data_IF_168745391267
#
_entry.id   IF_168745391267
#
_cell.length_a   1.000
_cell.length_b   1.000
_cell.length_c   1.000
_cell.angle_alpha   90.00
_cell.angle_beta   90.00
_cell.angle_gamma   90.00
#
_symmetry.space_group_name_H-M   'P 1'
#
loop_
_entity.id
_entity.type
_entity.pdbx_description
1 polymer ?
#
# COMPACT_ATOMS: atom_id res chain seq x y z
N UNK A 1 -42.10 -4.34 -31.32
CA UNK A 1 -40.90 -4.72 -30.35
C UNK A 1 -40.20 -4.10 -29.80
N UNK A 2 -39.71 -3.54 -29.32
CA UNK A 2 -38.68 -2.91 -28.24
C UNK A 2 -37.53 -4.32 -28.38
N UNK A 3 -36.58 -4.13 -28.85
CA UNK A 3 -35.50 -4.77 -28.29
C UNK A 3 -34.96 -4.81 -26.89
N UNK A 4 -35.40 -5.14 -26.15
CA UNK A 4 -34.84 -5.44 -24.44
C UNK A 4 -33.10 -5.55 -25.03
N UNK A 5 -32.62 -4.40 -24.74
CA UNK A 5 -31.36 -4.12 -24.70
C UNK A 5 -31.17 -4.74 -22.92
N UNK A 6 -30.80 -6.34 -23.05
CA UNK A 6 -30.29 -6.69 -21.44
C UNK A 6 -29.07 -5.64 -21.16
N UNK A 7 -29.21 -4.89 -20.71
CA UNK A 7 -28.14 -3.94 -20.07
C UNK A 7 -27.09 -5.12 -19.17
N UNK A 8 -25.67 -4.44 -19.31
CA UNK A 8 -24.66 -5.76 -19.63
C UNK A 8 -24.98 -5.87 -17.36
N UNK A 9 -24.98 -7.23 -16.99
CA UNK A 9 -25.27 -7.39 -16.15
C UNK A 9 -23.54 -7.44 -15.28
N UNK A 10 -23.31 -7.66 -13.91
CA UNK A 10 -22.00 -6.89 -13.16
C UNK A 10 -21.43 -8.86 -13.65
N UNK A 11 -20.35 -8.40 -14.11
CA UNK A 11 -19.58 -9.72 -14.40
C UNK A 11 -19.46 -10.87 -13.27
N UNK A 12 -19.85 -11.84 -13.58
CA UNK A 12 -19.07 -12.86 -12.55
C UNK A 12 -18.26 -13.01 -12.56
N UNK A 13 -17.70 -13.16 -11.05
CA UNK A 13 -16.18 -13.61 -10.43
C UNK A 13 -14.92 -14.12 -11.71
N UNK A 14 -15.77 -15.79 -12.25
CA UNK A 14 -14.99 -16.18 -12.80
C UNK A 14 -14.10 -15.70 -14.40
N UNK A 15 -15.07 -14.02 -14.70
CA UNK A 15 -14.41 -13.91 -16.16
C UNK A 15 -13.85 -12.40 -16.61
N UNK A 16 -13.18 -12.24 -15.01
CA UNK A 16 -12.63 -10.75 -14.71
C UNK A 16 -11.25 -10.93 -15.21
N UNK A 17 -10.77 -11.02 -16.77
CA UNK A 17 -9.85 -10.66 -17.17
C UNK A 17 -9.44 -9.05 -16.98
N UNK A 18 -7.99 -8.63 -17.67
CA UNK A 18 -8.11 -7.04 -17.47
C UNK A 18 -8.81 -6.30 -18.67
N UNK A 19 -8.85 -7.05 -19.64
CA UNK A 19 -10.04 -6.39 -20.36
C UNK A 19 -11.43 -6.04 -19.94
N UNK A 20 -11.63 -7.21 -19.57
CA UNK A 20 -13.19 -6.84 -19.24
C UNK A 20 -13.49 -5.87 -17.87
N UNK A 21 -12.33 -6.16 -17.01
CA UNK A 21 -12.29 -5.19 -15.74
C UNK A 21 -12.36 -3.52 -16.58
N UNK A 22 -11.43 -3.30 -17.09
CA UNK A 22 -11.32 -1.91 -17.81
C UNK A 22 -12.98 -1.74 -19.03
N UNK A 23 -13.38 -2.36 -19.44
CA UNK A 23 -14.82 -2.46 -20.12
C UNK A 23 -15.83 -1.93 -18.45
N UNK A 24 -15.53 -2.36 -17.80
CA UNK A 24 -16.50 -2.31 -16.57
C UNK A 24 -16.43 -1.12 -16.02
N UNK A 25 -15.61 -0.79 -15.61
CA UNK A 25 -14.88 0.22 -15.11
C UNK A 25 -15.13 1.51 -16.40
N UNK A 26 -14.98 1.41 -17.65
CA UNK A 26 -15.74 2.36 -18.31
C UNK A 26 -17.15 2.82 -18.78
N UNK A 27 -17.47 1.51 -18.76
CA UNK A 27 -19.23 1.59 -17.99
C UNK A 27 -19.54 2.36 -17.31
N UNK A 28 -19.15 1.97 -16.15
CA UNK A 28 -19.61 3.21 -14.65
C UNK A 28 -19.07 4.17 -14.54
N UNK A 29 -18.09 4.33 -15.22
CA UNK A 29 -17.76 6.25 -14.71
C UNK A 29 -18.48 6.72 -16.11
N UNK A 30 -18.59 5.86 -17.33
CA UNK A 30 -19.17 6.82 -18.52
C UNK A 30 -20.63 7.51 -17.62
N UNK A 31 -21.78 5.99 -16.78
CA UNK A 31 -22.87 6.09 -16.53
C UNK A 31 -22.82 7.78 -15.59
N UNK A 32 -21.17 7.37 -14.73
CA UNK A 32 -21.27 8.60 -13.47
C UNK A 32 -20.96 9.88 -13.96
N UNK A 33 -20.51 10.15 -15.28
CA UNK A 33 -19.94 11.50 -15.78
C UNK A 33 -21.30 12.12 -16.48
N UNK A 34 -22.45 10.86 -17.05
CA UNK A 34 -24.09 11.99 -17.19
C UNK A 34 -24.70 11.51 -16.33
N UNK A 35 -24.66 11.18 -14.91
CA UNK A 35 -25.32 11.84 -14.23
C UNK A 35 -24.74 12.62 -13.23
N UNK A 36 -23.03 13.09 -13.19
CA UNK A 36 -22.71 14.06 -12.60
C UNK A 36 -22.88 14.78 -10.83
N UNK A 37 -23.83 13.49 -10.47
CA UNK A 37 -24.26 13.68 -8.88
C UNK A 37 -23.09 13.88 -8.25
N UNK A 38 -22.31 13.13 -8.23
CA UNK A 38 -21.05 12.73 -7.46
C UNK A 38 -19.99 13.30 -8.11
N UNK A 39 -20.26 13.84 -8.40
CA UNK A 39 -19.02 15.01 -8.98
C UNK A 39 -18.59 15.71 -7.81
N UNK A 40 -19.36 16.27 -6.90
CA UNK A 40 -18.88 17.04 -5.73
C UNK A 40 -18.14 16.05 -4.78
N UNK A 41 -17.99 14.78 -5.15
CA UNK A 41 -17.78 14.25 -3.98
C UNK A 41 -16.36 13.70 -3.40
N UNK A 42 -15.62 13.60 -4.49
CA UNK A 42 -13.91 13.51 -4.23
C UNK A 42 -13.30 13.61 -5.35
N UNK A 43 -12.46 13.68 -5.51
CA UNK A 43 -11.44 14.25 -6.54
C UNK A 43 -11.48 13.20 -7.93
N UNK A 44 -11.79 11.91 -7.81
CA UNK A 44 -12.36 10.85 -8.67
C UNK A 44 -13.03 11.13 -9.87
N UNK A 45 -14.41 11.87 -9.81
CA UNK A 45 -15.68 12.46 -10.54
C UNK A 45 -14.71 13.61 -10.90
N UNK A 46 -14.24 14.81 -10.25
CA UNK A 46 -13.92 15.76 -10.96
C UNK A 46 -12.80 15.08 -11.87
N UNK A 47 -12.10 14.37 -11.30
CA UNK A 47 -11.00 14.03 -13.03
C UNK A 47 -11.52 13.38 -13.91
N UNK A 48 -12.63 12.15 -13.56
CA UNK A 48 -13.94 11.39 -14.29
C UNK A 48 -13.93 12.53 -16.00
N UNK A 49 -14.44 13.26 -15.58
CA UNK A 49 -15.65 14.57 -15.87
C UNK A 49 -14.57 14.66 -17.32
N UNK A 50 -13.40 15.36 -16.86
CA UNK A 50 -12.92 16.23 -17.78
C UNK A 50 -11.87 14.72 -18.94
N UNK A 51 -12.67 13.37 -18.66
CA UNK A 51 -12.28 12.55 -19.46
C UNK A 51 -13.44 11.63 -20.42
N UNK A 52 -13.52 12.49 -21.26
CA UNK A 52 -14.53 11.34 -21.90
C UNK A 52 -14.17 10.12 -22.61
N UNK A 53 -13.22 10.03 -23.17
CA UNK A 53 -12.56 9.03 -23.85
C UNK A 53 -12.73 7.70 -22.90
N UNK A 54 -12.39 8.04 -21.57
CA UNK A 54 -11.95 6.97 -20.59
C UNK A 54 -11.13 5.25 -21.03
N UNK A 55 -9.90 6.21 -21.51
CA UNK A 55 -9.40 5.07 -21.91
C UNK A 55 -8.52 4.24 -20.80
N UNK A 56 -7.70 2.89 -21.05
CA UNK A 56 -7.27 2.44 -20.82
C UNK A 56 -6.17 2.92 -18.92
N UNK A 57 -5.17 3.81 -19.99
CA UNK A 57 -4.31 4.65 -18.69
C UNK A 57 -4.97 5.83 -17.93
N UNK A 58 -6.07 6.01 -18.33
CA UNK A 58 -6.90 7.10 -17.64
C UNK A 58 -8.02 6.16 -16.29
N UNK A 59 -8.51 5.24 -16.82
CA UNK A 59 -9.11 4.33 -15.79
C UNK A 59 -8.08 3.74 -14.80
N UNK A 60 -6.67 3.33 -15.02
CA UNK A 60 -5.89 3.32 -14.53
C UNK A 60 -5.40 4.18 -13.07
N UNK A 61 -5.44 5.30 -13.60
CA UNK A 61 -4.86 6.78 -13.14
C UNK A 61 -6.52 6.78 -12.24
N UNK A 62 -7.44 6.83 -12.72
CA UNK A 62 -8.98 6.82 -11.67
C UNK A 62 -9.19 6.19 -10.41
N UNK A 63 -8.82 4.54 -11.18
CA UNK A 63 -8.88 3.38 -10.29
C UNK A 63 -7.73 4.13 -9.24
N UNK A 64 -6.88 4.25 -9.21
CA UNK A 64 -5.63 4.60 -7.69
C UNK A 64 -5.98 5.78 -7.36
N UNK A 65 -6.20 7.21 -7.91
CA UNK A 65 -6.84 8.33 -7.28
C UNK A 65 -8.36 7.79 -6.30
N UNK A 66 -8.99 6.75 -6.94
CA UNK A 66 -10.21 6.14 -5.57
C UNK A 66 -9.33 5.91 -4.47
N UNK A 67 -9.31 6.09 -3.20
CA UNK A 67 -9.26 5.81 -2.14
C UNK A 67 -10.56 5.15 -1.46
N UNK A 68 -11.42 4.79 -2.07
CA UNK A 68 -12.36 3.81 -1.43
C UNK A 68 -13.34 4.21 -0.36
N UNK A 69 -13.42 5.83 -0.09
CA UNK A 69 -14.22 6.49 0.91
C UNK A 69 -15.75 5.55 0.83
N UNK A 70 -16.30 5.40 0.10
CA UNK A 70 -17.92 4.51 0.00
C UNK A 70 -19.17 5.81 -0.36
N UNK A 71 -18.66 6.82 0.22
CA UNK A 71 -19.56 8.33 -0.33
C UNK A 71 -20.31 7.79 -1.52
N UNK A 72 -20.02 7.75 -2.42
CA UNK A 72 -20.54 7.78 -3.80
C UNK A 72 -21.48 6.30 -4.06
N UNK A 73 -21.17 5.31 -3.01
CA UNK A 73 -21.89 4.32 -3.33
C UNK A 73 -23.29 3.99 -2.74
N UNK A 74 -23.39 4.68 -1.53
CA UNK A 74 -24.50 5.08 -0.61
C UNK A 74 -25.31 6.33 -1.06
N UNK A 75 -24.55 7.13 -2.18
CA UNK A 75 -25.02 8.38 -2.34
C UNK A 75 -26.39 7.88 -3.82
N UNK A 76 -25.54 6.58 -4.27
CA UNK A 76 -26.04 6.87 -5.74
C UNK A 76 -27.09 6.34 -5.79
N UNK A 77 -28.06 6.59 -6.48
CA UNK A 77 -29.65 6.19 -7.22
C UNK A 77 -29.43 5.00 -7.85
N UNK A 78 -28.46 5.12 -8.71
CA UNK A 78 -28.06 3.55 -9.78
C UNK A 78 -27.05 2.16 -8.79
N UNK A 79 -27.62 2.16 -7.38
CA UNK A 79 -26.39 1.21 -6.83
C UNK A 79 -27.32 -0.37 -6.94
N UNK A 80 -26.99 -1.46 -6.96
CA UNK A 80 -27.89 -2.45 -6.65
C UNK A 80 -29.07 -2.12 -5.26
N UNK A 81 -30.06 -2.47 -5.66
CA UNK A 81 -30.73 -3.51 -7.20
C UNK A 81 -30.98 -2.96 -7.94
N UNK A 82 -30.85 -1.68 -8.48
CA UNK A 82 -31.18 -0.91 -9.64
C UNK A 82 -30.28 -1.88 -10.52
N UNK A 83 -30.87 -1.61 -11.81
CA UNK A 83 -30.27 -2.43 -13.28
C UNK A 83 -29.20 -2.19 -13.45
N UNK A 84 -28.85 -1.08 -13.38
CA UNK A 84 -27.40 -0.75 -13.78
C UNK A 84 -26.32 -0.96 -13.12
N UNK A 85 -26.81 -1.51 -11.72
CA UNK A 85 -25.90 -2.35 -10.45
C UNK A 85 -24.97 -1.38 -10.39
N UNK A 86 -24.61 -0.06 -9.83
CA UNK A 86 -23.19 0.81 -10.17
C UNK A 86 -22.51 -0.05 -9.04
N UNK A 87 -21.59 0.04 -8.63
CA UNK A 87 -20.60 0.05 -7.82
C UNK A 87 -19.45 0.39 -7.82
N UNK A 88 -19.07 1.83 -7.80
CA UNK A 88 -17.61 2.48 -8.31
C UNK A 88 -16.60 1.84 -7.42
N UNK A 89 -16.85 2.02 -6.04
CA UNK A 89 -15.98 1.53 -5.09
C UNK A 89 -15.35 -0.18 -5.30
N UNK A 90 -16.38 -0.85 -5.70
CA UNK A 90 -15.67 -2.11 -5.96
C UNK A 90 -15.26 -2.60 -7.43
N UNK A 91 -15.64 -1.85 -8.27
CA UNK A 91 -15.42 -1.64 -9.83
C UNK A 91 -13.69 -0.71 -9.97
N UNK A 92 -14.03 -0.02 -9.13
CA UNK A 92 -12.62 0.27 -9.32
C UNK A 92 -11.38 -0.41 -8.20
N UNK A 93 -12.05 -1.05 -6.87
CA UNK A 93 -11.05 -2.14 -6.85
C UNK A 93 -10.35 -3.18 -7.31
N UNK A 94 -11.18 -3.85 -7.78
CA UNK A 94 -10.82 -4.94 -8.58
C UNK A 94 -9.63 -4.25 -10.18
N UNK A 95 -10.23 -3.34 -10.44
CA UNK A 95 -9.44 -2.43 -11.87
C UNK A 95 -7.79 -2.40 -11.13
N UNK A 96 -7.79 -1.59 -9.78
CA UNK A 96 -6.71 -1.67 -8.76
C UNK A 96 -5.71 -2.83 -9.00
N UNK A 97 -6.53 -3.79 -8.45
CA UNK A 97 -6.10 -5.20 -8.20
C UNK A 97 -4.84 -5.99 -9.05
N UNK A 98 -5.94 -5.94 -10.22
CA UNK A 98 -5.14 -6.48 -11.86
C UNK A 98 -4.01 -5.62 -12.38
N UNK A 99 -4.58 -4.14 -11.73
CA UNK A 99 -3.32 -3.50 -12.44
C UNK A 99 -2.07 -3.63 -11.58
N UNK A 100 -2.18 -3.75 -10.51
CA UNK A 100 -1.15 -4.03 -9.50
C UNK A 100 -0.55 -5.50 -10.25
N UNK A 101 -1.28 -6.69 -10.56
CA UNK A 101 -0.16 -7.66 -11.00
C UNK A 101 0.21 -7.38 -12.45
N UNK A 102 -0.51 -6.71 -13.22
CA UNK A 102 -0.63 -6.51 -14.85
C UNK A 102 1.12 -5.47 -14.92
N UNK A 103 1.23 -4.86 -13.67
CA UNK A 103 2.52 -4.11 -13.50
C UNK A 103 4.05 -4.82 -13.08
N UNK A 104 3.82 -5.70 -12.42
CA UNK A 104 4.38 -6.26 -11.57
C UNK A 104 5.62 -7.48 -13.06
N UNK A 105 7.20 -7.28 -12.94
CA UNK A 105 7.79 -8.12 -13.29
C UNK A 105 8.78 -8.84 -12.28
N UNK A 106 9.34 -9.93 -12.37
CA UNK A 106 8.38 -10.58 -13.64
C UNK A 106 6.78 -11.16 -13.08
N UNK A 107 5.99 -11.94 -13.51
CA UNK A 107 4.77 -12.03 -13.48
C UNK A 107 4.02 -12.31 -12.01
N UNK A 108 3.24 -11.52 -11.63
CA UNK A 108 2.79 -12.10 -10.11
C UNK A 108 2.19 -13.68 -9.80
N UNK A 109 2.63 -13.63 -8.85
CA UNK A 109 2.20 -15.02 -8.10
C UNK A 109 1.24 -14.88 -7.31
N UNK A 110 0.76 -15.73 -7.16
CA UNK A 110 -0.47 -15.60 -6.36
C UNK A 110 -0.78 -15.54 -5.41
N UNK A 111 -1.49 -14.99 -4.34
CA UNK A 111 -1.35 -14.72 -2.85
C UNK A 111 -1.30 -15.79 -1.80
N UNK A 112 -1.53 -16.84 -2.28
CA UNK A 112 -1.39 -17.94 -1.89
C UNK A 112 0.28 -18.34 -1.94
N UNK A 113 0.95 -18.49 -3.31
CA UNK A 113 2.46 -18.53 -3.15
C UNK A 113 3.25 -17.53 -2.65
N UNK A 114 2.49 -15.83 -2.21
CA UNK A 114 2.96 -15.06 -1.97
C UNK A 114 3.06 -15.04 -0.25
N UNK A 115 1.81 -16.03 0.16
CA UNK A 115 1.79 -16.33 1.57
C UNK A 115 2.62 -17.52 2.20
N UNK A 116 2.99 -18.38 1.31
CA UNK A 116 3.70 -19.63 1.60
C UNK A 116 4.98 -19.13 1.35
N UNK A 117 5.32 -18.32 0.32
CA UNK A 117 6.78 -17.53 0.35
C UNK A 117 6.89 -16.48 1.73
N UNK A 118 5.78 -15.61 2.34
CA UNK A 118 6.30 -15.17 3.52
C UNK A 118 6.18 -15.87 4.87
N UNK A 119 5.56 -17.18 5.08
CA UNK A 119 5.22 -18.42 6.31
C UNK A 119 6.95 -19.15 5.90
N UNK A 120 7.86 -19.19 4.57
CA UNK A 120 8.90 -19.97 4.63
C UNK A 120 9.99 -18.93 5.26
N UNK A 121 9.98 -17.65 5.02
CA UNK A 121 11.10 -16.59 5.55
C UNK A 121 10.79 -16.93 6.85
N UNK A 122 9.96 -16.50 7.49
CA UNK A 122 8.95 -16.12 8.81
C UNK A 122 9.39 -17.34 9.70
N UNK A 123 9.79 -18.88 8.87
CA UNK A 123 9.92 -20.24 9.89
C UNK A 123 11.30 -20.35 9.68
N UNK A 124 12.01 -20.53 7.88
CA UNK A 124 12.81 -21.07 7.78
C UNK A 124 13.56 -20.58 8.18
N UNK A 125 13.78 -19.00 8.45
CA UNK A 125 15.28 -18.42 8.66
C UNK A 125 15.36 -18.82 10.23
N UNK A 126 14.80 -18.74 10.96
CA UNK A 126 14.67 -18.95 12.79
C UNK A 126 15.24 -20.91 12.47
N UNK A 127 14.71 -21.60 11.60
CA UNK A 127 15.02 -22.78 11.66
C UNK A 127 16.51 -23.55 11.08
N UNK A 128 17.18 -22.12 10.23
CA UNK A 128 18.35 -22.24 9.82
C UNK A 128 19.43 -22.28 10.47
N UNK A 129 18.77 -20.54 11.49
CA UNK A 129 19.96 -20.37 12.88
C UNK A 129 19.82 -21.12 13.55
N UNK A 130 18.78 -21.99 14.18
CA UNK A 130 18.57 -22.95 14.89
C UNK A 130 19.73 -24.32 14.50
N UNK A 131 19.76 -24.46 12.94
CA UNK A 131 20.70 -25.80 12.54
C UNK A 131 22.10 -25.61 12.35
N UNK A 132 22.01 -24.12 12.02
CA UNK A 132 23.44 -23.84 11.72
C UNK A 132 24.49 -23.10 13.02
N UNK A 133 23.86 -22.82 13.48
CA UNK A 133 24.67 -21.68 15.02
C UNK A 133 24.80 -22.94 16.07
N UNK A 134 26.02 -23.12 16.72
CA UNK A 134 26.10 -23.81 17.95
C UNK A 134 25.05 -22.98 18.86
N UNK A 135 24.54 -24.28 19.57
CA UNK A 135 23.66 -23.97 20.87
C UNK A 135 24.11 -22.95 21.90
N UNK A 136 25.37 -23.55 22.14
CA UNK A 136 26.48 -22.46 23.27
C UNK A 136 26.25 -20.73 22.73
N UNK A 137 26.35 -20.65 21.54
CA UNK A 137 26.15 -19.74 20.68
C UNK A 137 24.75 -18.71 20.70
N UNK A 138 23.95 -19.63 20.45
CA UNK A 138 22.81 -19.27 20.01
C UNK A 138 21.83 -18.94 21.01
N UNK A 139 21.91 -19.78 22.38
CA UNK A 139 21.36 -19.36 23.66
C UNK A 139 22.07 -18.67 24.76
N UNK A 140 23.17 -18.11 24.24
CA UNK A 140 23.90 -17.27 25.53
C UNK A 140 23.68 -16.04 25.03
N UNK A 141 23.54 -15.45 26.44
CA UNK A 141 23.75 -14.07 26.83
C UNK A 141 24.64 -12.91 26.16
N UNK A 142 24.40 -12.30 24.91
CA UNK A 142 24.92 -11.64 24.15
C UNK A 142 24.59 -9.95 24.82
N UNK A 143 25.86 -9.70 25.04
CA UNK A 143 25.92 -8.39 26.19
C UNK A 143 26.35 -7.04 25.22
N UNK A 144 26.80 -5.54 25.26
CA UNK A 144 27.11 -5.24 24.34
C UNK A 144 27.40 -5.07 23.25
N UNK A 145 28.69 -4.08 22.47
CA UNK A 145 28.37 -3.83 20.76
C UNK A 145 28.64 -4.85 20.51
N UNK A 146 28.25 -5.49 19.28
CA UNK A 146 28.17 -6.33 18.08
C UNK A 146 27.75 -7.74 18.80
N UNK A 147 26.89 -7.62 19.87
CA UNK A 147 26.32 -8.77 20.27
C UNK A 147 24.91 -9.50 19.42
N UNK A 148 24.39 -8.85 18.12
CA UNK A 148 23.78 -9.55 16.87
C UNK A 148 24.37 -10.58 16.26
N UNK A 149 25.93 -9.48 16.00
CA UNK A 149 26.89 -10.07 15.21
C UNK A 149 27.73 -11.31 15.62
N UNK A 150 27.29 -11.96 17.01
CA UNK A 150 27.94 -13.29 17.06
C UNK A 150 27.19 -14.17 16.67
N UNK A 151 25.62 -13.66 16.42
CA UNK A 151 24.88 -15.02 16.08
C UNK A 151 24.44 -14.88 14.10
N UNK A 152 24.32 -14.03 14.19
CA UNK A 152 24.61 -13.58 12.71
C UNK A 152 25.28 -12.53 12.17
N UNK A 153 26.31 -13.11 11.17
CA UNK A 153 27.38 -11.81 10.80
C UNK A 153 26.96 -10.89 10.34
N UNK A 154 27.12 -9.54 9.91
CA UNK A 154 27.23 -8.46 9.90
C UNK A 154 27.01 -8.70 7.87
N UNK A 155 28.35 -9.15 7.57
CA UNK A 155 27.72 -9.19 5.87
C UNK A 155 26.93 -9.76 5.37
N UNK A 156 26.15 -11.01 6.05
CA UNK A 156 24.62 -11.82 5.66
C UNK A 156 23.54 -10.71 6.55
N UNK A 157 23.79 -10.43 7.31
CA UNK A 157 22.57 -9.61 7.78
C UNK A 157 22.30 -8.31 7.28
N UNK A 158 23.26 -7.37 6.71
CA UNK A 158 23.51 -6.50 5.60
C UNK A 158 23.11 -6.77 4.51
N UNK A 159 23.83 -7.22 3.85
CA UNK A 159 23.69 -7.78 2.65
C UNK A 159 22.67 -8.03 2.05
N UNK A 160 21.99 -9.26 3.04
CA UNK A 160 20.83 -10.04 2.35
C UNK A 160 19.81 -8.91 2.14
N UNK A 161 20.08 -7.99 3.44
CA UNK A 161 18.52 -6.78 3.81
C UNK A 161 18.96 -5.49 2.34
N UNK A 162 20.19 -5.32 2.14
CA UNK A 162 20.24 -4.27 0.50
C UNK A 162 20.33 -5.43 -0.33
N UNK A 163 19.83 -6.44 -0.53
CA UNK A 163 20.03 -7.06 -1.99
C UNK A 163 18.11 -7.21 -1.71
N UNK A 164 17.62 -7.63 -1.03
CA UNK A 164 16.18 -7.72 -0.53
C UNK A 164 15.16 -6.48 -0.78
N UNK A 165 15.54 -5.52 0.01
CA UNK A 165 15.08 -4.31 0.02
C UNK A 165 15.22 -3.08 -1.53
N UNK A 166 16.59 -3.50 -2.17
CA UNK A 166 16.94 -2.70 -3.40
C UNK A 166 16.48 -3.41 -4.48
N UNK A 167 16.46 -4.67 -4.30
CA UNK A 167 15.44 -4.96 -5.43
C UNK A 167 13.69 -5.33 -5.54
N UNK A 168 13.53 -5.35 -4.55
CA UNK A 168 11.71 -4.94 -3.75
C UNK A 168 11.78 -3.02 -4.60
N UNK A 169 12.94 -2.35 -4.45
CA UNK A 169 12.74 -1.09 -4.69
C UNK A 169 12.61 -0.87 -6.01
N UNK A 170 13.74 -1.66 -6.87
CA UNK A 170 14.23 -1.51 -8.37
C UNK A 170 12.57 -1.88 -9.13
N UNK A 171 11.85 -3.18 -8.54
CA UNK A 171 10.98 -3.65 -9.44
C UNK A 171 9.59 -2.96 -9.26
N UNK A 172 9.22 -2.34 -7.76
CA UNK A 172 8.63 -1.05 -7.41
C UNK A 172 8.53 -0.37 -8.30
N UNK A 173 10.14 0.85 -8.69
CA UNK A 173 10.09 1.33 -9.78
C UNK A 173 10.12 1.44 -10.68
N UNK A 174 10.63 0.14 -11.62
CA UNK A 174 9.64 -0.20 -12.86
C UNK A 174 7.98 -0.24 -13.20
N UNK A 175 7.72 -0.76 -12.17
CA UNK A 175 5.93 -0.78 -12.28
C UNK A 175 6.08 0.84 -12.15
N UNK A 176 5.97 1.22 -11.19
CA UNK A 176 5.59 2.53 -10.67
C UNK A 176 6.52 3.44 -12.23
N UNK A 177 7.16 3.24 -13.00
CA UNK A 177 7.22 4.36 -14.55
C UNK A 177 6.77 3.49 -15.46
N UNK A 178 6.43 2.08 -15.58
CA UNK A 178 5.49 2.01 -16.62
C UNK A 178 3.75 2.52 -16.48
N UNK A 179 3.86 2.15 -15.40
CA UNK A 179 2.32 3.11 -14.52
C UNK A 179 2.76 4.50 -14.81
N UNK A 180 3.66 5.29 -14.96
CA UNK A 180 3.33 6.79 -15.33
C UNK A 180 3.65 7.11 -16.89
N UNK A 181 4.50 6.29 -17.10
CA UNK A 181 4.16 6.39 -18.95
C UNK A 181 2.58 5.87 -19.90
N UNK A 182 2.24 5.02 -18.64
CA UNK A 182 0.55 4.21 -19.29
C UNK A 182 -0.30 5.16 -19.21
N UNK A 183 -0.27 5.50 -18.03
CA UNK A 183 -1.47 6.50 -17.54
C UNK A 183 -1.32 8.06 -18.01
N UNK A 184 -0.66 8.50 -18.38
CA UNK A 184 -0.11 9.65 -19.47
C UNK A 184 -1.38 10.22 -20.12
N UNK A 185 -2.37 9.00 -20.73
CA UNK A 185 -2.55 9.77 -21.32
C UNK A 185 -2.83 10.21 -22.59
N UNK A 186 -3.76 11.16 -23.88
CA UNK A 186 -3.43 11.68 -24.67
C UNK A 186 -2.90 13.34 -24.54
N UNK A 187 -2.20 13.42 -23.49
CA UNK A 187 -2.56 14.73 -23.05
C UNK A 187 -1.11 15.81 -23.99
N UNK A 188 -1.52 16.50 -24.85
CA UNK A 188 -0.26 16.74 -25.76
C UNK A 188 1.33 16.63 -25.02
N UNK A 189 1.97 16.74 -25.75
CA UNK A 189 3.43 16.15 -25.39
C UNK A 189 4.23 17.76 -24.47
N UNK A 190 3.61 18.86 -25.11
CA UNK A 190 3.82 20.23 -24.66
C UNK A 190 3.33 20.59 -23.09
N UNK A 191 3.06 19.85 -22.84
CA UNK A 191 2.32 19.56 -21.31
C UNK A 191 2.78 18.90 -20.12
N UNK A 192 3.60 17.46 -20.38
CA UNK A 192 4.25 16.57 -19.67
C UNK A 192 5.66 16.96 -19.31
N UNK A 193 5.97 18.58 -19.40
CA UNK A 193 7.37 18.64 -19.03
C UNK A 193 7.81 18.83 -17.46
N UNK A 194 8.83 18.03 -16.96
CA UNK A 194 9.94 17.74 -15.94
C UNK A 194 9.44 18.88 -14.76
N UNK A 195 9.38 20.49 -15.36
CA UNK A 195 8.75 21.76 -14.43
C UNK A 195 7.73 21.54 -13.93
N UNK A 196 6.65 21.36 -14.71
CA UNK A 196 5.20 21.29 -14.37
C UNK A 196 5.36 20.04 -13.08
N UNK A 197 5.90 18.96 -13.73
CA UNK A 197 5.40 18.19 -12.29
C UNK A 197 6.62 18.17 -10.93
N UNK A 198 8.00 18.82 -11.02
CA UNK A 198 8.51 19.03 -9.91
C UNK A 198 7.30 20.34 -9.44
N UNK A 199 6.67 21.42 -9.68
CA UNK A 199 6.29 22.45 -9.56
C UNK A 199 4.61 21.79 -8.46
N UNK A 200 4.73 20.21 -9.50
CA UNK A 200 3.11 19.88 -8.37
C UNK A 200 3.58 18.80 -7.42
N UNK A 201 4.57 18.84 -7.10
CA UNK A 201 5.06 17.86 -5.85
C UNK A 201 5.00 18.06 -5.04
N UNK A 202 5.01 19.65 -4.02
CA UNK A 202 5.01 20.05 -2.98
C UNK A 202 3.13 19.59 -2.82
N UNK A 203 2.26 19.70 -3.12
CA UNK A 203 1.18 19.23 -3.12
C UNK A 203 0.52 18.28 -3.28
N UNK A 204 1.26 17.59 -3.85
CA UNK A 204 1.15 15.96 -3.73
C UNK A 204 1.39 15.45 -2.58
N UNK A 205 3.17 15.64 -2.25
CA UNK A 205 3.35 15.43 -0.96
C UNK A 205 2.61 15.49 0.09
N UNK A 206 1.82 16.90 0.11
CA UNK A 206 0.92 17.11 1.35
C UNK A 206 -0.43 16.42 1.13
N UNK A 207 -0.46 16.16 0.17
CA UNK A 207 -2.04 15.03 0.22
C UNK A 207 -1.52 13.83 0.51
N UNK A 208 -0.58 13.09 0.52
CA UNK A 208 0.14 12.02 0.95
C UNK A 208 0.33 12.01 2.42
N UNK A 209 1.12 12.82 2.69
CA UNK A 209 1.04 13.05 4.29
C UNK A 209 0.29 13.52 5.11
N UNK A 210 -1.22 14.52 4.32
CA UNK A 210 -2.06 14.55 5.37
C UNK A 210 -3.19 13.07 4.68
N UNK A 211 -2.84 12.30 3.97
CA UNK A 211 -3.78 11.02 3.58
C UNK A 211 -5.23 11.83 3.13
N UNK A 212 -5.24 13.28 2.69
CA UNK A 212 -6.44 14.22 2.10
C UNK A 212 -7.03 13.00 1.45
N UNK A 213 -7.08 11.69 0.96
CA UNK A 213 -8.45 11.59 0.18
C UNK A 213 -9.03 10.28 0.59
N UNK A 214 -8.60 9.59 2.15
CA UNK A 214 -8.89 9.48 2.80
C UNK A 214 -10.11 10.38 3.82
N UNK A 215 -9.75 11.41 3.81
CA UNK A 215 -11.20 12.56 4.79
C UNK A 215 -12.28 12.42 3.50
N UNK A 216 -12.62 11.50 2.78
CA UNK A 216 -14.02 11.62 2.26
C UNK A 216 -14.81 12.82 2.16
N UNK A 217 -13.59 13.76 1.50
CA UNK A 217 -14.75 14.98 1.14
C UNK A 217 -15.19 15.99 2.34
N UNK A 218 -14.13 15.55 4.34
CA UNK A 218 -13.97 16.36 5.08
C UNK A 218 -15.16 15.84 5.79
N UNK A 219 -15.98 14.81 5.60
CA UNK A 219 -16.96 13.89 6.72
C UNK A 219 -16.22 13.06 7.00
N UNK A 220 -15.53 12.76 6.43
CA UNK A 220 -15.11 10.75 6.43
C UNK A 220 -15.21 9.64 5.65
N UNK A 221 -14.75 8.53 5.82
CA UNK A 221 -15.28 7.82 4.79
C UNK A 221 -16.30 6.73 5.45
N UNK A 222 -17.35 6.58 4.70
CA UNK A 222 -18.29 6.00 5.48
C UNK A 222 -18.10 4.39 5.10
N UNK A 223 -18.03 3.58 6.23
CA UNK A 223 -18.22 2.20 7.09
C UNK A 223 -19.65 1.61 6.88
N UNK A 224 -20.87 2.58 6.89
CA UNK A 224 -21.99 1.93 7.05
C UNK A 224 -22.79 3.07 6.32
N UNK A 225 -24.08 2.74 5.82
CA UNK A 225 -24.58 3.89 4.99
C UNK A 225 -24.73 5.28 5.87
N UNK A 226 -25.38 5.41 7.31
CA UNK A 226 -25.19 6.54 7.93
C UNK A 226 -24.23 6.52 8.86
N UNK A 227 -22.68 5.87 8.41
CA UNK A 227 -21.67 5.94 9.44
C UNK A 227 -20.47 6.16 8.80
N UNK A 228 -20.27 7.91 8.71
CA UNK A 228 -19.16 8.62 8.30
C UNK A 228 -18.29 8.53 9.21
N UNK A 229 -16.81 8.46 9.28
CA UNK A 229 -15.67 8.79 10.61
C UNK A 229 -14.40 8.58 9.87
N UNK A 230 -13.93 9.59 10.07
CA UNK A 230 -12.16 9.62 10.12
C UNK A 230 -11.45 8.51 10.92
N UNK A 231 -11.82 7.64 11.23
CA UNK A 231 -11.19 6.26 12.37
C UNK A 231 -10.47 5.62 10.82
N UNK A 232 -10.59 5.77 9.80
CA UNK A 232 -9.98 4.87 8.55
C UNK A 232 -9.16 5.68 8.69
N UNK A 233 -9.00 7.16 8.46
CA UNK A 233 -7.76 7.91 8.43
C UNK A 233 -6.52 7.79 9.40
N UNK A 234 -7.23 7.73 10.27
CA UNK A 234 -6.84 7.63 12.04
C UNK A 234 -5.75 6.54 12.04
N UNK A 235 -6.19 5.30 11.72
CA UNK A 235 -5.86 4.03 11.56
C UNK A 235 -4.74 3.83 10.78
N UNK A 236 -4.65 3.98 9.42
CA UNK A 236 -3.72 4.45 8.51
C UNK A 236 -2.42 5.45 8.82
N UNK A 237 -3.13 6.58 9.30
CA UNK A 237 -2.11 7.20 9.96
C UNK A 237 -1.20 6.89 10.53
N UNK A 238 -2.25 6.10 11.74
CA UNK A 238 -0.55 5.41 12.56
C UNK A 238 -0.07 4.64 11.78
N UNK A 239 -0.68 3.62 11.16
CA UNK A 239 0.29 2.38 10.29
C UNK A 239 1.50 3.02 9.17
N UNK A 240 0.54 4.26 8.78
CA UNK A 240 1.88 5.10 7.50
C UNK A 240 2.97 5.53 8.21
N UNK A 241 3.10 6.61 9.39
CA UNK A 241 3.86 6.95 10.10
C UNK A 241 4.79 6.34 10.89
N UNK A 242 3.86 4.93 11.42
CA UNK A 242 4.68 3.54 12.01
C UNK A 242 5.45 3.30 11.42
N UNK A 243 5.36 2.89 9.94
CA UNK A 243 6.50 2.58 9.10
C UNK A 243 7.43 3.25 9.07
N UNK A 244 6.95 4.80 8.62
CA UNK A 244 7.97 5.69 8.52
C UNK A 244 8.76 5.55 9.43
N UNK A 245 8.51 5.75 10.80
CA UNK A 245 9.38 5.63 12.02
C UNK A 245 10.13 4.13 11.85
N UNK A 246 9.85 3.10 11.65
CA UNK A 246 10.72 1.77 11.76
C UNK A 246 11.80 2.00 10.34
N UNK A 247 11.30 2.50 9.29
CA UNK A 247 11.98 2.70 8.32
C UNK A 247 13.49 3.96 8.67
N UNK A 248 12.94 4.75 9.23
CA UNK A 248 13.71 5.92 9.75
C UNK A 248 14.69 5.36 11.03
N UNK A 249 13.97 4.39 11.66
CA UNK A 249 14.97 3.27 12.91
C UNK A 249 16.15 2.52 12.16
N UNK A 250 15.73 1.86 11.06
CA UNK A 250 16.93 1.02 10.40
C UNK A 250 17.80 2.25 9.85
N UNK A 251 17.30 2.81 8.89
CA UNK A 251 18.31 3.86 8.35
C UNK A 251 19.16 4.60 9.84
N UNK A 252 19.21 5.08 10.80
CA UNK A 252 19.39 5.55 11.79
C UNK A 252 20.53 4.70 12.35
N UNK A 253 20.54 3.46 12.43
CA UNK A 253 20.94 2.57 12.90
C UNK A 253 21.97 1.91 11.89
N UNK A 254 21.76 2.20 10.20
CA UNK A 254 22.44 1.76 9.35
C UNK A 254 23.84 2.90 9.36
N UNK A 255 23.40 4.13 9.57
CA UNK A 255 23.57 5.41 9.53
C UNK A 255 24.98 5.38 10.56
N UNK A 256 24.51 5.28 11.79
CA UNK A 256 25.68 4.85 13.07
C UNK A 256 26.59 3.77 12.85
N UNK A 257 26.10 3.03 12.53
CA UNK A 257 27.10 1.68 11.89
C UNK A 257 28.09 2.06 11.11
N UNK A 258 27.60 2.80 9.75
CA UNK A 258 28.57 3.15 9.11
C UNK A 258 29.33 4.31 9.04
N UNK A 259 28.97 5.34 9.57
CA UNK A 259 29.92 6.58 9.37
C UNK A 259 29.92 6.99 10.93
N UNK A 260 29.21 6.81 12.32
CA UNK A 260 29.76 6.75 13.35
C UNK A 260 30.88 5.21 14.16
N UNK A 261 30.96 4.55 13.60
CA UNK A 261 31.46 3.07 14.16
C UNK A 261 30.82 2.59 15.29
N UNK A 262 29.45 2.51 14.90
CA UNK A 262 28.94 2.37 16.56
C UNK A 262 27.71 0.82 16.39
N UNK A 263 27.75 -0.16 16.82
CA UNK A 263 28.24 -1.57 16.13
C UNK A 263 26.46 -1.83 17.23
N UNK A 264 25.14 -2.30 16.10
CA UNK A 264 24.47 -2.91 16.89
C UNK A 264 24.88 -3.77 18.39
N UNK A 265 23.64 -3.92 18.99
CA UNK A 265 23.03 -3.48 19.95
C UNK A 265 23.21 -1.55 20.47
N UNK A 266 21.95 -1.27 20.36
CA UNK A 266 22.01 0.00 20.77
C UNK A 266 21.47 0.70 21.44
N UNK A 267 21.85 1.75 22.74
CA UNK A 267 20.96 2.01 23.88
C UNK A 267 19.54 2.15 23.64
N UNK A 268 18.79 2.31 25.13
CA UNK A 268 17.11 2.11 24.85
C UNK A 268 17.08 3.48 24.38
N UNK A 269 17.73 4.96 24.99
CA UNK A 269 17.56 6.31 24.65
C UNK A 269 18.06 6.59 23.02
N UNK A 270 18.70 5.70 22.52
CA UNK A 270 19.28 6.19 21.16
C UNK A 270 18.22 5.99 19.99
N UNK A 271 18.43 7.08 18.77
CA UNK A 271 17.48 6.97 17.62
C UNK A 271 17.14 5.89 17.27
N UNK A 272 17.93 5.40 17.14
CA UNK A 272 17.42 4.02 16.10
C UNK A 272 15.97 2.82 17.51
N UNK A 273 16.70 2.73 18.61
CA UNK A 273 15.52 2.60 19.17
C UNK A 273 13.89 3.01 19.42
N UNK A 274 14.48 4.06 19.79
CA UNK A 274 13.13 5.15 20.09
C UNK A 274 12.31 4.96 18.66
N UNK A 275 12.80 5.46 17.52
CA UNK A 275 12.22 5.72 16.32
C UNK A 275 11.62 4.26 16.15
N UNK A 276 12.24 3.16 16.11
CA UNK A 276 11.62 1.68 15.87
C UNK A 276 10.50 1.06 16.79
N UNK A 277 10.87 1.62 18.85
CA UNK A 277 9.79 1.17 19.43
C UNK A 277 8.45 1.77 19.26
N UNK A 278 8.76 3.41 19.17
CA UNK A 278 7.28 3.66 18.60
C UNK A 278 6.65 3.87 17.22
N UNK A 279 7.60 3.75 16.63
CA UNK A 279 6.95 3.14 15.11
C UNK A 279 6.27 1.46 15.04
N UNK A 280 6.62 0.70 15.78
CA UNK A 280 6.13 -0.41 16.06
C UNK A 280 5.20 -0.63 16.74
N UNK A 281 4.70 0.21 17.69
CA UNK A 281 3.53 0.26 18.48
C UNK A 281 2.50 1.21 17.49
N UNK A 282 3.14 2.28 17.15
CA UNK A 282 1.95 2.81 16.06
C UNK A 282 1.39 1.98 14.97
N UNK A 283 2.74 1.03 13.94
CA UNK A 283 1.68 0.51 13.45
C UNK A 283 1.34 -0.82 13.63
N UNK A 284 1.24 -1.49 14.96
CA UNK A 284 -0.04 -2.37 15.83
C UNK A 284 -0.98 -1.83 15.89
N UNK A 285 -0.90 -0.60 16.43
CA UNK A 285 -2.28 0.36 16.10
C UNK A 285 -3.47 0.51 15.38
N UNK A 286 -2.60 0.81 14.88
CA UNK A 286 -3.08 1.25 13.36
C UNK A 286 -3.60 -0.14 12.36
N UNK A 287 -2.88 -1.32 12.55
CA UNK A 287 -3.35 -2.66 11.99
C UNK A 287 -4.04 -3.16 13.08
N UNK A 288 -4.68 -2.44 13.97
CA UNK A 288 -5.59 -2.98 14.97
C UNK A 288 -7.00 -2.08 14.60
N UNK A 289 -6.79 -1.14 14.54
CA UNK A 289 -7.59 -0.69 13.96
C UNK A 289 -8.69 -0.25 12.69
N UNK A 290 -7.48 -0.73 11.58
CA UNK A 290 -8.11 -1.13 10.49
C UNK A 290 -9.09 -2.31 10.23
N UNK A 291 -8.18 -3.68 11.11
CA UNK A 291 -8.89 -4.65 11.38
C UNK A 291 -10.25 -4.82 11.76
N UNK A 292 -10.51 -4.12 13.12
CA UNK A 292 -12.08 -3.65 13.61
C UNK A 292 -12.88 -2.97 12.62
N UNK A 293 -12.78 -1.90 12.36
CA UNK A 293 -13.55 -1.27 11.41
C UNK A 293 -13.77 -2.26 9.98
N UNK A 294 -12.76 -2.55 9.70
CA UNK A 294 -13.09 -3.38 8.55
C UNK A 294 -14.15 -4.73 8.63
N UNK A 295 -13.95 -5.05 10.19
CA UNK A 295 -15.16 -6.63 10.49
C UNK A 295 -16.43 -5.92 10.65
N UNK A 296 -16.68 -4.51 11.04
CA UNK A 296 -18.07 -3.99 10.86
C UNK A 296 -18.28 -2.73 9.77
N UNK A 297 -17.56 -3.35 8.62
CA UNK A 297 -18.01 -2.00 7.28
C UNK A 297 -19.08 -3.29 6.99
N UNK A 298 -19.89 -2.31 6.16
CA UNK A 298 -21.21 -2.87 4.95
C UNK A 298 -20.00 -4.19 4.00
N UNK A 299 -20.25 -4.70 4.09
CA UNK A 299 -19.29 -5.86 2.76
C UNK A 299 -19.89 -5.42 0.96
N UNK A 300 -21.31 -4.76 1.19
CA UNK A 300 -22.15 -4.66 -0.02
C UNK A 300 -21.07 -3.64 -1.06
N UNK A 301 -20.59 -2.59 -0.70
CA UNK A 301 -19.55 -1.93 -1.63
C UNK A 301 -17.90 -3.00 -2.02
N UNK A 302 -17.79 -3.40 -1.02
CA UNK A 302 -16.34 -4.36 -1.24
C UNK A 302 -16.46 -5.37 -2.22
N UNK A 303 -15.30 -5.40 -2.89
CA UNK A 303 -14.62 -6.67 -4.35
C UNK A 303 -13.74 -7.35 -3.28
N UNK A 304 -15.09 -8.23 -2.54
CA UNK A 304 -13.99 -9.59 -1.57
C UNK A 304 -12.85 -9.88 -1.89
N UNK A 305 -12.95 -10.57 -3.23
CA UNK A 305 -11.93 -11.01 -4.20
C UNK A 305 -10.69 -10.49 -3.53
N UNK A 306 -10.40 -9.15 -3.62
CA UNK A 306 -9.30 -8.45 -3.36
C UNK A 306 -8.62 -8.61 -1.80
N UNK A 307 -9.13 -9.06 -1.03
CA UNK A 307 -9.29 -9.04 0.59
C UNK A 307 -8.45 -9.97 0.77
N UNK A 308 -7.69 -11.66 0.07
CA UNK A 308 -6.70 -12.05 0.71
C UNK A 308 -5.31 -11.38 0.94
N UNK A 309 -4.93 -10.93 -0.28
CA UNK A 309 -4.14 -9.58 -0.77
C UNK A 309 -3.67 -8.72 0.58
N UNK A 310 -4.98 -7.99 1.24
CA UNK A 310 -5.26 -7.36 1.84
C UNK A 310 -4.40 -7.75 3.47
N UNK A 311 -5.48 -8.74 3.68
CA UNK A 311 -4.59 -9.46 4.74
C UNK A 311 -3.80 -10.10 5.21
N UNK A 312 -2.98 -10.22 4.22
CA UNK A 312 -1.31 -10.68 4.24
C UNK A 312 -0.18 -10.00 4.24
N UNK A 313 -0.74 -8.48 3.54
CA UNK A 313 0.04 -7.37 3.75
C UNK A 313 -0.28 -7.06 5.31
N UNK A 314 -1.45 -6.99 5.73
CA UNK A 314 -1.51 -6.11 7.64
C UNK A 314 -0.87 -7.71 8.15
N UNK A 315 -1.00 -8.85 7.67
CA UNK A 315 -0.23 -9.91 8.76
C UNK A 315 1.11 -9.73 8.92
N UNK A 316 1.59 -9.74 7.61
CA UNK A 316 3.06 -9.39 7.25
C UNK A 316 3.87 -8.21 7.92
N UNK A 317 3.03 -7.49 8.00
CA UNK A 317 3.54 -5.66 8.89
C UNK A 317 3.05 -6.34 10.21
N UNK A 318 2.22 -6.58 10.57
CA UNK A 318 1.95 -7.00 12.52
C UNK A 318 3.21 -8.13 12.94
N UNK A 319 3.29 -8.97 11.56
CA UNK A 319 4.87 -9.64 12.36
C UNK A 319 5.89 -9.12 12.32
N UNK A 320 6.58 -8.25 11.66
CA UNK A 320 7.96 -7.17 11.29
C UNK A 320 8.06 -6.35 12.90
N UNK A 321 6.45 -6.17 13.10
CA UNK A 321 6.29 -4.85 13.99
C UNK A 321 6.60 -5.61 15.77
N UNK A 322 5.54 -6.50 15.43
CA UNK A 322 5.29 -7.51 16.57
C UNK A 322 7.24 -7.97 17.05
N UNK A 323 7.76 -8.73 16.01
CA UNK A 323 8.85 -9.11 15.96
C UNK A 323 10.11 -8.62 16.78
N UNK A 324 10.01 -7.30 15.89
CA UNK A 324 11.13 -6.57 16.41
C UNK A 324 11.24 -6.05 17.42
N UNK A 325 9.81 -5.28 18.15
CA UNK A 325 9.27 -5.07 19.53
C UNK A 325 9.89 -6.45 20.52
N UNK A 326 9.57 -7.49 20.32
CA UNK A 326 9.66 -8.87 20.63
C UNK A 326 10.86 -8.78 20.77
N UNK A 327 11.71 -8.91 20.13
CA UNK A 327 13.31 -8.72 20.06
C UNK A 327 14.33 -7.42 21.04
N UNK A 328 13.60 -6.42 20.82
CA UNK A 328 13.86 -5.21 21.79
C UNK A 328 13.53 -5.80 23.53
N UNK A 329 12.58 -5.93 23.38
CA UNK A 329 12.50 -6.74 24.89
C UNK A 329 13.11 -7.95 25.55
N UNK A 330 13.82 -8.61 24.75
CA UNK A 330 14.17 -10.97 24.91
C UNK A 330 15.96 -9.97 24.76
N UNK A 331 16.35 -8.68 24.44
CA UNK A 331 17.75 -8.65 23.61
C UNK A 331 18.83 -9.22 24.43
N UNK A 332 18.67 -9.02 25.85
CA UNK A 332 19.71 -9.18 26.74
C UNK A 332 19.64 -10.91 27.64
N UNK A 333 18.68 -11.53 26.87
CA UNK A 333 18.25 -12.97 27.68
C UNK A 333 19.28 -13.58 26.65
N UNK A 334 18.77 -15.19 27.02
CA UNK A 334 19.01 -16.36 25.78
C UNK A 334 18.20 -16.09 24.61
N UNK A 335 17.11 -15.59 24.93
CA UNK A 335 16.23 -15.85 24.02
C UNK A 335 16.46 -14.75 22.67
N UNK A 336 17.66 -14.11 22.80
CA UNK A 336 18.26 -13.34 22.14
C UNK A 336 18.13 -13.51 20.54
N UNK A 337 19.04 -14.60 20.42
CA UNK A 337 19.38 -15.30 19.03
C UNK A 337 18.22 -15.60 18.05
N UNK A 338 17.34 -16.68 18.82
CA UNK A 338 16.32 -16.89 18.07
C UNK A 338 15.29 -15.96 17.87
N UNK A 339 15.02 -14.67 18.22
CA UNK A 339 14.13 -13.60 18.26
C UNK A 339 14.40 -12.41 17.00
N UNK A 340 16.05 -12.56 17.42
CA UNK A 340 16.73 -11.89 16.24
C UNK A 340 16.30 -12.67 14.85
N UNK A 341 16.66 -14.23 14.57
CA UNK A 341 16.43 -14.64 13.52
C UNK A 341 14.38 -14.98 13.25
N UNK A 342 13.79 -14.51 14.24
CA UNK A 342 12.36 -14.35 13.83
C UNK A 342 11.90 -13.14 13.01
N UNK A 343 13.03 -11.87 13.85
CA UNK A 343 12.49 -10.74 12.73
C UNK A 343 12.99 -10.63 11.91
N UNK A 344 14.67 -10.82 11.80
CA UNK A 344 15.37 -11.44 10.16
C UNK A 344 14.52 -11.80 9.52
N UNK A 345 13.32 -13.03 9.86
CA UNK A 345 12.72 -13.74 8.82
C UNK A 345 11.15 -12.95 8.36
N UNK A 346 10.84 -12.43 9.29
CA UNK A 346 9.87 -11.77 8.46
C UNK A 346 9.92 -10.20 8.49
N UNK A 347 11.31 -9.65 8.50
CA UNK A 347 11.51 -8.89 7.36
C UNK A 347 12.11 -9.01 5.96
N UNK A 348 12.29 -10.07 5.95
CA UNK A 348 12.52 -10.45 4.49
C UNK A 348 11.00 -11.41 3.82
N UNK A 349 10.51 -11.77 4.28
CA UNK A 349 9.19 -12.04 4.02
C UNK A 349 8.36 -10.44 3.65
N UNK A 350 8.76 -9.48 4.11
CA UNK A 350 7.76 -8.30 3.98
C UNK A 350 8.98 -8.02 2.80
N UNK A 351 9.84 -8.12 2.78
CA UNK A 351 11.10 -7.35 1.33
C UNK A 351 10.23 -8.02 0.19
N UNK A 352 10.38 -9.31 0.38
CA UNK A 352 10.21 -9.90 -0.70
C UNK A 352 8.72 -9.88 -1.41
N UNK A 353 7.86 -10.28 -0.42
CA UNK A 353 6.59 -10.08 -1.02
C UNK A 353 5.84 -8.76 -1.38
N UNK A 354 7.02 -7.27 -0.88
CA UNK A 354 6.64 -6.10 -1.31
C UNK A 354 6.47 -5.65 -2.39
N UNK A 355 7.08 -5.94 -3.08
CA UNK A 355 6.94 -5.75 -5.05
C UNK A 355 5.46 -6.43 -5.86
N UNK A 356 5.23 -7.40 -4.98
CA UNK A 356 4.11 -8.66 -5.88
C UNK A 356 2.49 -8.22 -4.86
N UNK A 357 2.66 -7.75 -3.57
CA UNK A 357 1.46 -7.91 -3.17
C UNK A 357 1.01 -5.88 -2.96
N UNK A 358 -0.05 -5.76 -2.09
CA UNK A 358 -0.86 -5.12 -2.09
C UNK A 358 0.08 -3.13 -1.35
N UNK A 359 1.48 -3.94 -0.83
CA UNK A 359 2.15 -2.82 -0.70
C UNK A 359 2.54 -1.59 -1.51
N UNK A 360 2.30 -1.64 -2.85
CA UNK A 360 2.69 -1.39 -3.77
C UNK A 360 1.73 -0.28 -4.32
N UNK A 361 0.49 -0.28 -3.41
CA UNK A 361 -0.63 1.06 -3.92
C UNK A 361 -0.03 2.57 -3.06
N UNK A 362 1.10 2.40 -2.02
CA UNK A 362 1.16 3.61 -1.85
C UNK A 362 1.94 4.26 -3.15
N UNK A 363 3.22 3.58 -3.84
CA UNK A 363 3.74 3.86 -5.29
C UNK A 363 2.61 4.58 -5.85
N UNK A 364 1.59 3.82 -6.63
CA UNK A 364 0.80 3.77 -7.77
C UNK A 364 -0.07 5.12 -7.17
N UNK A 365 -0.86 5.01 -5.89
CA UNK A 365 -1.50 6.23 -5.39
C UNK A 365 -0.89 7.56 -5.64
N UNK A 366 0.65 7.66 -5.07
CA UNK A 366 1.34 8.48 -4.79
C UNK A 366 1.23 8.90 -6.31
N UNK A 367 1.71 8.52 -7.34
CA UNK A 367 1.94 9.30 -9.05
C UNK A 367 0.43 9.38 -9.19
N UNK A 368 -0.85 8.63 -8.64
CA UNK A 368 -2.01 9.14 -9.48
C UNK A 368 -2.21 10.52 -8.85
N UNK A 369 -1.57 10.96 -7.31
CA UNK A 369 -1.82 12.16 -6.69
C UNK A 369 -1.22 13.03 -7.55
N UNK A 370 0.39 12.44 -8.07
CA UNK A 370 1.01 13.51 -8.17
C UNK A 370 0.67 14.64 -9.66
N UNK A 371 -0.14 13.48 -10.52
CA UNK A 371 -0.42 13.65 -12.12
C UNK A 371 -2.01 14.48 -11.43
N UNK A 372 -2.76 14.29 -10.50
CA UNK A 372 -3.99 15.08 -10.44
C UNK A 372 -3.97 16.73 -9.97
N UNK A 373 -2.58 16.43 -9.15
CA UNK A 373 -1.46 17.72 -8.61
C UNK A 373 -1.54 18.72 -10.00
N UNK A 374 -1.26 18.04 -10.85
CA UNK A 374 -0.09 18.75 -12.10
C UNK A 374 -1.75 19.48 -13.04
N UNK A 375 -2.61 18.00 -13.24
CA UNK A 375 -3.74 18.75 -13.80
C UNK A 375 -4.40 20.17 -13.36
N UNK A 376 -4.42 19.78 -11.94
CA UNK A 376 -5.49 21.09 -11.34
C UNK A 376 -5.05 22.41 -10.89
N UNK A 377 -3.29 22.20 -11.65
CA UNK A 377 -2.28 23.40 -11.46
C UNK A 377 -2.10 23.97 -12.75
N UNK A 378 -2.29 23.05 -13.49
CA UNK A 378 -2.21 23.58 -15.67
C UNK A 378 -4.16 24.14 -16.01
N UNK A 379 -5.16 24.01 -14.98
CA UNK A 379 -6.37 24.12 -15.27
C UNK A 379 -6.63 25.38 -14.30
N UNK A 380 -5.74 26.00 -13.17
CA UNK A 380 -5.88 26.60 -12.79
C UNK A 380 -5.09 27.59 -13.11
N UNK A 381 -3.67 27.47 -14.03
CA UNK A 381 -3.23 28.85 -14.62
C UNK A 381 -4.02 28.65 -16.09
N UNK A 382 -4.47 28.03 -16.71
CA UNK A 382 -5.42 28.59 -17.61
C UNK A 382 -6.77 29.55 -17.49
N UNK A 383 -7.45 29.48 -16.31
CA UNK A 383 -8.64 30.34 -15.66
C UNK A 383 -8.22 31.47 -14.92
N UNK A 384 -6.61 31.66 -15.28
CA UNK A 384 -6.05 32.93 -15.20
C UNK A 384 -5.25 33.96 -16.29
N UNK A 385 -5.46 32.76 -17.33
CA UNK A 385 -5.02 33.75 -18.43
C UNK A 385 -6.44 33.82 -18.97
#
# INVERSE_FOLDING_TARGET
MKRESSLPTPLPPREQTLAALIDEARRTLALCNVCGYCTGYCDVFAAAERRPALTAGELAHLAHLCHNCRSCYYACQYAPPHAFAINVPATLARLRAADYRARAWPAAPSVAALSALVLACLLGVPLLVLLSVPADTLFAVHRGPGAFYAVVPWPQMSGVAALAFGGAALLIGIGALRFWRQSAGSAPPATNTTAATLAALPRALADIATLRNLDGGGTGCHEREDASARGRRHAHHALFYGFLLCLASTASGAFQHHFLGQPAPYPVLSAPVILGSLGGVAMLAGIAGLVRRKRSADPAPTASETEPANRLLLATLAATAASGLALLALRDTPAMGMSLALHLGSVLGLALSMPYGKFVHGAYRGLALLRQAREDRQLTARRRR
#
